data_IF_138891216445
#
_entry.id   IF_138891216445
#
_cell.length_a   1.000
_cell.length_b   1.000
_cell.length_c   1.000
_cell.angle_alpha   90.00
_cell.angle_beta   90.00
_cell.angle_gamma   90.00
#
_symmetry.space_group_name_H-M   'P 1'
#
loop_
_entity.id
_entity.type
_entity.pdbx_description
1 polymer ?
#
# COMPACT_ATOMS: atom_id res chain seq x y z
N UNK A 1 6.73 4.36 -44.29
CA UNK A 1 6.42 3.85 -42.84
C UNK A 1 5.70 4.72 -42.54
N UNK A 2 4.83 4.11 -42.19
CA UNK A 2 3.52 4.51 -41.62
C UNK A 2 3.81 5.12 -40.13
N UNK A 3 4.21 6.80 -39.95
CA UNK A 3 3.95 6.96 -38.46
C UNK A 3 3.04 5.83 -37.51
N UNK A 4 3.44 5.57 -36.27
CA UNK A 4 2.67 4.76 -35.23
C UNK A 4 1.15 5.67 -34.81
N UNK A 5 0.36 4.42 -35.00
CA UNK A 5 -1.12 5.66 -34.86
C UNK A 5 -0.86 6.17 -33.06
N UNK A 6 -1.39 7.46 -33.53
CA UNK A 6 -1.27 8.21 -32.04
C UNK A 6 -2.35 7.08 -30.48
N UNK A 7 -1.65 7.44 -29.88
CA UNK A 7 -1.59 6.80 -28.82
C UNK A 7 -3.47 6.97 -28.53
N UNK A 8 -4.04 6.55 -28.22
CA UNK A 8 -5.40 6.17 -27.80
C UNK A 8 -5.33 7.04 -26.21
N UNK A 9 -7.14 7.46 -25.71
CA UNK A 9 -7.06 8.18 -25.18
C UNK A 9 -5.93 7.39 -23.65
N UNK A 10 -5.35 8.54 -22.62
CA UNK A 10 -4.84 8.79 -22.15
C UNK A 10 -5.41 7.95 -20.60
N UNK A 11 -6.10 7.47 -20.59
CA UNK A 11 -7.35 7.17 -19.83
C UNK A 11 -8.07 5.47 -19.80
N UNK A 12 -7.54 4.69 -18.95
CA UNK A 12 -8.20 3.29 -18.60
C UNK A 12 -9.50 3.10 -17.42
N UNK A 13 -10.68 3.15 -17.68
CA UNK A 13 -11.66 2.60 -16.72
C UNK A 13 -11.49 1.40 -16.72
N UNK A 14 -11.74 0.58 -15.63
CA UNK A 14 -11.91 -0.58 -15.35
C UNK A 14 -12.89 -1.08 -13.95
N UNK A 15 -14.31 -1.22 -14.28
CA UNK A 15 -15.04 -1.13 -13.59
C UNK A 15 -15.57 -2.56 -13.17
N UNK A 16 -16.32 -2.48 -11.83
CA UNK A 16 -16.27 -4.32 -11.79
C UNK A 16 -17.50 -4.45 -10.94
N UNK A 17 -17.90 -5.38 -10.55
CA UNK A 17 -19.24 -6.23 -9.76
C UNK A 17 -18.40 -7.07 -8.76
N UNK A 18 -18.57 -7.65 -8.04
CA UNK A 18 -17.99 -9.17 -7.54
C UNK A 18 -19.04 -9.48 -6.67
N UNK A 19 -19.58 -10.74 -6.64
CA UNK A 19 -21.05 -11.66 -6.07
C UNK A 19 -20.11 -12.52 -5.48
N UNK A 20 -20.05 -12.70 -4.17
CA UNK A 20 -19.80 -14.08 -3.53
C UNK A 20 -20.47 -14.51 -2.50
N UNK A 21 -20.97 -15.90 -1.86
CA UNK A 21 -21.09 -16.69 -0.36
C UNK A 21 -20.27 -16.87 0.28
N UNK A 22 -19.69 -16.25 1.19
CA UNK A 22 -18.86 -16.93 2.18
C UNK A 22 -19.81 -17.91 3.26
N UNK A 23 -19.37 -18.97 4.14
CA UNK A 23 -20.06 -19.68 5.56
C UNK A 23 -19.07 -20.15 5.84
N UNK A 24 -18.63 -19.94 7.32
CA UNK A 24 -17.50 -20.19 7.82
C UNK A 24 -18.34 -21.57 8.66
N UNK A 25 -17.89 -22.55 8.54
CA UNK A 25 -18.58 -24.00 9.18
C UNK A 25 -17.53 -24.22 10.13
N UNK A 26 -16.56 -23.57 10.80
CA UNK A 26 -16.23 -23.78 11.84
C UNK A 26 -17.07 -22.75 13.34
N UNK A 27 -17.17 -21.74 13.09
CA UNK A 27 -18.10 -20.57 13.77
C UNK A 27 -19.40 -21.19 13.48
N UNK A 28 -19.73 -21.49 13.00
CA UNK A 28 -21.37 -22.21 12.61
C UNK A 28 -21.86 -20.61 11.95
N UNK A 29 -21.51 -19.98 11.73
CA UNK A 29 -22.01 -18.36 11.03
C UNK A 29 -22.44 -19.11 9.91
N UNK A 30 -23.65 -18.32 9.55
CA UNK A 30 -25.12 -18.67 8.58
C UNK A 30 -24.01 -18.48 6.95
N UNK A 31 -24.26 -18.71 6.03
CA UNK A 31 -23.75 -17.87 4.84
C UNK A 31 -24.52 -16.53 4.66
N UNK A 32 -23.43 -15.95 4.20
CA UNK A 32 -23.37 -14.20 4.51
C UNK A 32 -23.11 -14.17 2.93
N UNK A 33 -23.85 -13.55 2.07
CA UNK A 33 -23.81 -12.45 0.66
C UNK A 33 -22.71 -11.69 0.57
N UNK A 34 -21.74 -11.79 0.49
CA UNK A 34 -21.02 -10.52 -0.32
C UNK A 34 -21.31 -10.00 -1.83
N UNK A 35 -21.30 -8.83 -1.77
CA UNK A 35 -21.40 -8.17 -2.90
C UNK A 35 -20.80 -6.45 -2.80
N UNK A 36 -19.79 -6.24 -3.91
CA UNK A 36 -18.90 -5.35 -4.10
C UNK A 36 -19.34 -4.67 -5.29
N UNK A 37 -19.30 -3.47 -5.58
CA UNK A 37 -19.13 -2.83 -6.64
C UNK A 37 -17.88 -1.40 -6.51
N UNK A 38 -17.52 -1.79 -7.53
CA UNK A 38 -15.81 -0.48 -7.34
C UNK A 38 -15.51 -0.34 -8.94
N UNK A 39 -14.39 0.20 -9.26
CA UNK A 39 -13.70 0.38 -10.54
C UNK A 39 -11.96 1.01 -9.94
N UNK A 40 -11.34 1.16 -10.94
CA UNK A 40 -10.33 1.50 -11.24
C UNK A 40 -10.10 2.72 -12.54
N UNK A 41 -9.30 3.80 -12.25
CA UNK A 41 -9.03 4.12 -13.10
C UNK A 41 -7.33 4.54 -13.65
N UNK A 42 -6.83 4.39 -14.59
CA UNK A 42 -5.79 5.20 -14.69
C UNK A 42 -5.50 5.97 -16.06
N UNK A 43 -4.40 6.88 -15.62
CA UNK A 43 -4.53 8.37 -16.17
C UNK A 43 -3.45 8.21 -16.77
N UNK A 44 -2.39 8.27 -17.68
CA UNK A 44 -1.47 8.78 -17.74
C UNK A 44 -0.85 10.38 -17.90
N UNK A 45 -0.55 11.03 -16.51
CA UNK A 45 -0.32 12.42 -16.55
C UNK A 45 0.69 12.85 -17.85
N UNK A 46 1.73 12.40 -18.06
CA UNK A 46 3.20 12.28 -18.65
C UNK A 46 3.20 11.22 -19.24
N UNK A 47 4.60 11.53 -20.02
CA UNK A 47 5.28 9.77 -20.92
C UNK A 47 5.50 9.00 -19.71
N UNK A 48 5.64 8.83 -18.49
CA UNK A 48 6.50 8.38 -17.76
C UNK A 48 5.53 8.44 -16.09
N UNK A 49 4.45 9.41 -15.88
CA UNK A 49 4.41 9.31 -15.19
C UNK A 49 2.84 9.20 -15.13
N UNK A 50 1.98 7.70 -14.15
CA UNK A 50 0.52 7.76 -14.09
C UNK A 50 -0.27 7.75 -12.72
N UNK A 51 -1.38 8.52 -13.02
CA UNK A 51 -2.16 8.48 -11.92
C UNK A 51 -3.38 6.94 -12.02
N UNK A 52 -3.23 6.49 -10.76
CA UNK A 52 -4.61 5.57 -10.72
C UNK A 52 -5.08 5.70 -9.53
N UNK A 53 -6.01 5.99 -9.71
CA UNK A 53 -7.16 5.79 -8.94
C UNK A 53 -8.03 4.74 -8.92
N UNK A 54 -8.51 4.27 -7.83
CA UNK A 54 -9.06 2.98 -7.30
C UNK A 54 -10.55 3.76 -6.07
N UNK A 55 -11.53 2.81 -5.99
CA UNK A 55 -12.81 3.11 -5.01
C UNK A 55 -13.39 1.77 -5.25
N UNK A 56 -13.31 1.29 -3.86
CA UNK A 56 -13.86 0.18 -3.54
C UNK A 56 -13.10 -1.26 -4.05
N UNK A 57 -12.34 -1.28 -3.71
CA UNK A 57 -11.12 -1.93 -4.77
C UNK A 57 -11.24 -3.64 -4.34
N UNK A 58 -11.80 -4.31 -5.27
CA UNK A 58 -11.73 -5.85 -5.46
C UNK A 58 -10.57 -6.56 -5.44
N UNK A 59 -10.32 -7.23 -4.12
CA UNK A 59 -9.07 -8.25 -3.76
C UNK A 59 -9.46 -9.47 -3.71
N UNK A 60 -10.40 -10.10 -4.04
CA UNK A 60 -11.07 -11.31 -3.73
C UNK A 60 -10.78 -12.22 -4.54
N UNK A 61 -10.24 -11.90 -5.72
CA UNK A 61 -8.89 -12.70 -6.69
C UNK A 61 -7.49 -12.95 -5.85
N UNK A 62 -6.96 -12.13 -5.01
CA UNK A 62 -5.84 -12.32 -4.57
C UNK A 62 -5.88 -13.51 -3.79
N UNK A 63 -4.82 -14.13 -4.60
CA UNK A 63 -4.28 -15.13 -3.69
C UNK A 63 -4.39 -15.19 -1.80
N UNK A 64 -4.70 -16.17 -1.52
CA UNK A 64 -4.73 -16.52 0.17
C UNK A 64 -3.37 -17.13 0.23
N UNK A 65 -2.20 -16.59 1.45
CA UNK A 65 -0.95 -16.38 1.60
C UNK A 65 -1.25 -17.57 2.73
N UNK A 66 0.07 -18.13 2.20
CA UNK A 66 0.49 -19.53 3.32
C UNK A 66 0.60 -19.09 4.64
N UNK A 67 -0.74 -20.27 5.25
CA UNK A 67 -0.20 -19.94 6.87
C UNK A 67 1.72 -20.65 7.35
N UNK A 68 2.10 -19.60 7.77
CA UNK A 68 3.64 -20.13 8.06
C UNK A 68 3.09 -19.08 9.55
N UNK A 69 3.61 -20.55 10.33
CA UNK A 69 3.85 -20.53 12.01
C UNK A 69 5.14 -19.50 11.92
N UNK A 70 5.04 -18.42 12.83
CA UNK A 70 5.96 -17.55 12.82
C UNK A 70 6.61 -17.86 14.36
N UNK A 71 8.40 -17.93 14.37
CA UNK A 71 9.18 -17.84 15.22
C UNK A 71 10.02 -17.69 15.46
N UNK A 72 9.68 -16.32 14.68
CA UNK A 72 10.77 -14.75 15.03
C UNK A 72 9.90 -13.87 15.62
N UNK A 73 10.51 -12.97 16.03
CA UNK A 73 10.10 -11.96 16.56
C UNK A 73 9.49 -10.51 15.43
N UNK A 74 10.39 -10.75 14.67
CA UNK A 74 10.06 -9.96 13.22
C UNK A 74 8.23 -10.25 12.86
N UNK A 75 7.72 -9.46 12.28
CA UNK A 75 6.55 -9.43 11.31
C UNK A 75 6.69 -10.43 9.88
N UNK A 76 6.07 -11.51 9.77
CA UNK A 76 6.53 -12.44 8.89
C UNK A 76 6.45 -11.08 7.36
N UNK A 77 6.88 -11.44 6.16
CA UNK A 77 6.96 -10.41 4.99
C UNK A 77 6.34 -11.41 4.13
N UNK A 78 5.02 -10.77 3.74
CA UNK A 78 4.13 -11.45 2.52
C UNK A 78 4.25 -10.78 1.33
N UNK A 79 5.08 -10.96 0.37
CA UNK A 79 5.02 -10.40 -1.27
C UNK A 79 3.10 -9.75 -1.64
N UNK A 80 3.58 -8.39 -1.65
CA UNK A 80 2.39 -7.53 -2.72
C UNK A 80 1.63 -8.09 -3.49
N UNK A 81 0.61 -8.74 -3.36
CA UNK A 81 -0.04 -9.49 -4.74
C UNK A 81 -1.02 -8.78 -5.67
N UNK A 82 -1.88 -7.62 -4.29
CA UNK A 82 -2.78 -6.93 -5.07
C UNK A 82 -2.36 -5.83 -6.18
N UNK A 83 -3.09 -6.02 -7.31
CA UNK A 83 -2.69 -5.14 -8.34
C UNK A 83 -2.14 -4.21 -8.49
N UNK A 84 -2.96 -2.92 -7.80
CA UNK A 84 -2.87 -1.70 -7.28
C UNK A 84 -1.94 -0.98 -6.54
N UNK A 85 -1.08 -2.06 -5.68
CA UNK A 85 0.26 -2.11 -5.51
C UNK A 85 1.19 -2.10 -5.74
N UNK A 86 1.22 -3.36 -6.75
CA UNK A 86 2.27 -3.95 -7.45
C UNK A 86 2.91 -2.98 -8.50
N UNK A 87 2.20 -2.16 -9.42
CA UNK A 87 2.97 -1.66 -10.31
C UNK A 87 3.92 -0.31 -9.55
N UNK A 88 4.55 -0.03 -10.22
CA UNK A 88 5.74 1.23 -9.57
C UNK A 88 6.28 1.14 -8.26
N UNK A 89 5.95 -0.81 -7.00
CA UNK A 89 5.81 -0.85 -6.15
C UNK A 89 7.64 -0.36 -5.40
N UNK A 90 8.60 -0.52 -6.45
CA UNK A 90 9.97 0.16 -7.11
C UNK A 90 10.12 1.44 -5.59
N UNK A 91 8.96 2.46 -5.87
CA UNK A 91 9.58 3.58 -5.59
C UNK A 91 8.71 3.91 -4.15
N UNK A 92 7.53 3.09 -3.76
CA UNK A 92 7.90 2.93 -2.13
C UNK A 92 8.10 2.12 -1.33
N UNK A 93 8.67 0.72 -1.58
CA UNK A 93 9.02 0.05 -0.92
C UNK A 93 10.25 -0.24 -0.57
N UNK A 94 11.42 0.45 -0.87
CA UNK A 94 12.87 -0.14 -1.20
C UNK A 94 13.62 1.25 -0.22
N UNK A 95 12.74 1.08 0.73
CA UNK A 95 13.23 2.10 1.84
C UNK A 95 13.77 1.05 3.31
N UNK A 96 15.09 1.46 3.76
CA UNK A 96 15.19 0.48 5.40
C UNK A 96 15.79 -0.91 4.57
N UNK A 97 15.59 -1.80 5.34
CA UNK A 97 16.03 -2.72 5.29
C UNK A 97 15.23 -4.22 5.60
N UNK A 98 15.43 -5.25 5.57
CA UNK A 98 14.61 -6.25 5.94
C UNK A 98 14.22 -6.44 6.97
N UNK A 99 14.70 -5.72 8.07
CA UNK A 99 13.58 -5.75 9.52
C UNK A 99 13.52 -4.12 9.91
N UNK A 100 13.74 -3.04 9.19
CA UNK A 100 13.34 -2.08 9.53
C UNK A 100 12.73 -1.52 8.35
N UNK A 101 11.65 -1.74 7.81
CA UNK A 101 10.62 -1.65 6.66
C UNK A 101 9.34 -0.08 7.18
N UNK A 102 9.99 0.65 6.83
CA UNK A 102 8.89 2.33 7.64
C UNK A 102 7.72 1.97 7.03
N UNK A 103 7.70 1.21 5.41
CA UNK A 103 6.34 1.20 4.58
C UNK A 103 6.41 -0.05 4.42
N UNK A 104 4.79 -0.91 4.10
CA UNK A 104 4.50 -2.05 4.19
C UNK A 104 3.03 -1.85 3.41
N UNK A 105 2.78 -2.45 2.35
CA UNK A 105 1.37 -1.83 1.92
C UNK A 105 0.66 -2.80 2.13
N UNK A 106 0.87 -3.89 2.42
CA UNK A 106 -0.07 -5.26 2.91
C UNK A 106 -0.83 -4.99 4.18
N UNK A 107 -0.39 -3.73 5.10
CA UNK A 107 -0.70 -3.13 6.53
C UNK A 107 -2.27 -2.56 5.79
N UNK A 108 -1.89 -1.81 4.77
CA UNK A 108 -3.22 -1.29 4.34
C UNK A 108 -4.13 -2.00 4.38
N UNK A 109 -5.32 -2.19 4.94
CA UNK A 109 -6.83 -2.79 4.07
C UNK A 109 -7.07 -4.23 5.35
N UNK A 110 -5.94 -4.14 6.15
CA UNK A 110 -6.26 -5.31 7.72
C UNK A 110 -6.34 -4.74 8.84
N UNK A 111 -6.66 -4.79 9.24
CA UNK A 111 -6.62 -4.93 11.34
C UNK A 111 -6.52 -5.99 12.46
N UNK A 112 -6.07 -5.47 12.78
CA UNK A 112 -6.15 -6.63 14.17
C UNK A 112 -7.31 -6.50 15.19
N UNK A 113 -7.76 -7.59 15.30
CA UNK A 113 -9.25 -7.88 16.02
C UNK A 113 -8.26 -8.40 17.53
N UNK A 114 -8.95 -7.31 18.56
CA UNK A 114 -8.13 -8.06 19.81
C UNK A 114 -9.42 -9.33 20.39
N UNK A 115 -10.17 -9.12 20.02
CA UNK A 115 -11.56 -10.49 20.57
C UNK A 115 -10.90 -11.37 20.04
N UNK A 116 -10.81 -11.39 18.74
CA UNK A 116 -10.56 -12.89 18.06
C UNK A 116 -8.97 -13.39 18.23
N UNK A 117 -8.09 -12.19 18.56
CA UNK A 117 -6.54 -12.60 18.65
C UNK A 117 -6.06 -12.89 16.80
N UNK A 118 -6.55 -12.11 16.18
CA UNK A 118 -6.33 -12.27 14.68
C UNK A 118 -6.63 -10.93 13.97
N UNK A 119 -5.89 -11.06 12.51
CA UNK A 119 -5.94 -10.14 11.71
C UNK A 119 -6.74 -10.10 10.35
N UNK A 120 -8.04 -8.89 10.90
CA UNK A 120 -9.10 -9.31 9.86
C UNK A 120 -9.08 -8.35 8.45
N UNK A 121 -9.90 -8.56 7.48
CA UNK A 121 -9.95 -7.39 6.60
C UNK A 121 -10.23 -6.43 6.60
N UNK A 122 -9.84 -5.05 6.23
CA UNK A 122 -10.53 -3.80 6.47
C UNK A 122 -10.84 -3.31 5.44
N UNK A 123 -12.09 -3.11 5.01
CA UNK A 123 -12.29 -2.45 3.53
C UNK A 123 -11.98 -1.19 3.21
N UNK A 124 -11.23 -0.87 1.91
CA UNK A 124 -10.64 0.31 1.61
C UNK A 124 -11.68 0.75 0.78
N UNK A 125 -12.05 2.32 1.27
CA UNK A 125 -13.13 3.31 0.52
C UNK A 125 -12.70 3.54 -1.26
N UNK A 126 -11.25 3.96 -1.14
CA UNK A 126 -11.01 4.51 -1.88
C UNK A 126 -9.62 4.78 -1.75
N UNK A 127 -8.72 4.97 -3.63
CA UNK A 127 -7.37 5.42 -3.26
C UNK A 127 -6.98 6.30 -4.44
N UNK A 128 -5.66 6.86 -4.17
CA UNK A 128 -5.07 7.26 -5.53
C UNK A 128 -3.84 7.08 -5.63
N UNK A 129 -3.69 6.88 -6.29
CA UNK A 129 -1.77 6.58 -6.49
C UNK A 129 -1.07 7.94 -7.57
N UNK A 130 -0.19 8.29 -7.36
CA UNK A 130 0.40 9.10 -8.61
C UNK A 130 2.02 8.66 -8.19
N UNK A 131 2.54 8.13 -9.88
CA UNK A 131 4.00 7.58 -9.42
C UNK A 131 4.77 7.74 -10.70
N UNK A 132 5.88 7.53 -10.82
CA UNK A 132 6.84 7.34 -12.31
C UNK A 132 8.02 8.20 -11.76
N UNK A 133 8.18 8.84 -13.26
CA UNK A 133 9.73 9.63 -13.08
C UNK A 133 9.17 11.36 -13.83
N UNK A 134 10.02 12.00 -13.13
CA UNK A 134 9.66 13.08 -13.57
C UNK A 134 10.50 13.74 -14.66
N UNK A 135 11.92 13.20 -14.56
CA UNK A 135 13.20 13.60 -15.85
C UNK A 135 13.98 12.20 -15.66
N UNK A 136 15.00 12.24 -16.03
CA UNK A 136 15.95 11.42 -15.96
C UNK A 136 16.25 10.90 -14.62
N UNK A 137 16.59 12.05 -13.60
CA UNK A 137 17.29 11.64 -12.49
C UNK A 137 16.25 11.38 -11.34
N UNK A 138 14.70 12.25 -11.74
CA UNK A 138 13.82 12.32 -10.19
C UNK A 138 12.95 11.19 -11.14
N UNK A 139 12.62 9.99 -9.95
CA UNK A 139 11.61 9.44 -9.53
C UNK A 139 11.03 10.60 -8.09
N UNK A 140 9.25 9.94 -8.53
CA UNK A 140 8.54 10.50 -7.16
C UNK A 140 7.40 9.48 -6.92
N UNK A 141 7.01 9.24 -6.08
CA UNK A 141 5.18 8.61 -5.54
C UNK A 141 4.74 9.12 -4.55
N UNK A 142 3.47 9.57 -4.96
CA UNK A 142 2.82 9.96 -3.63
C UNK A 142 1.25 9.01 -3.70
N UNK A 143 1.30 8.32 -2.38
CA UNK A 143 -0.10 7.34 -2.55
C UNK A 143 -1.20 7.85 -1.31
N UNK A 144 -2.19 7.91 -1.59
CA UNK A 144 -3.15 8.00 -0.43
C UNK A 144 -4.31 7.29 -0.38
N UNK A 145 -4.51 6.30 0.67
CA UNK A 145 -5.36 5.39 0.56
C UNK A 145 -6.42 5.18 1.68
N UNK A 146 -7.72 5.69 1.96
CA UNK A 146 -9.13 5.36 3.29
C UNK A 146 -9.39 4.13 3.14
N UNK A 147 -9.35 3.97 4.38
CA UNK A 147 -10.32 2.17 4.72
C UNK A 147 -11.51 3.13 5.82
N UNK A 148 -12.01 1.71 5.35
CA UNK A 148 -13.63 2.06 6.36
C UNK A 148 -13.42 1.82 8.31
N UNK A 149 -14.22 1.96 8.94
CA UNK A 149 -13.95 1.75 9.85
C UNK A 149 -14.64 0.14 9.82
N UNK A 150 -14.06 -0.13 11.15
CA UNK A 150 -14.02 -1.86 11.35
C UNK A 150 -15.10 -1.67 12.82
N UNK A 151 -15.99 -1.83 13.59
CA UNK A 151 -16.65 -1.55 14.81
C UNK A 151 -16.83 -2.49 15.43
N UNK A 152 -17.04 -4.13 14.78
CA UNK A 152 -17.07 -5.15 15.51
C UNK A 152 -14.83 -5.23 16.50
N UNK A 153 -14.20 -5.12 15.53
CA UNK A 153 -12.42 -5.07 15.78
C UNK A 153 -12.12 -3.71 16.78
N UNK A 154 -13.38 -3.30 16.88
CA UNK A 154 -13.15 -1.49 17.72
C UNK A 154 -12.19 -0.80 16.65
N UNK A 155 -11.92 -0.90 15.29
CA UNK A 155 -10.94 0.20 14.34
C UNK A 155 -11.47 1.30 14.04
N UNK A 156 -10.79 2.33 14.00
CA UNK A 156 -11.44 3.63 13.40
C UNK A 156 -10.77 3.49 11.86
N UNK A 157 -11.65 4.64 10.86
CA UNK A 157 -11.23 4.63 9.66
C UNK A 157 -9.97 5.43 9.56
N UNK A 158 -8.84 4.59 8.56
CA UNK A 158 -7.85 5.29 8.60
C UNK A 158 -7.06 5.81 7.18
N UNK A 159 -6.88 6.96 7.29
CA UNK A 159 -6.21 7.24 6.16
C UNK A 159 -4.53 7.49 6.25
N UNK A 160 -4.37 6.33 4.92
CA UNK A 160 -2.78 6.78 4.87
C UNK A 160 -2.27 7.28 3.31
N UNK A 161 -1.40 8.17 3.97
CA UNK A 161 -0.33 8.96 3.48
C UNK A 161 1.10 8.32 2.87
N UNK A 162 1.36 8.07 1.91
CA UNK A 162 2.77 7.55 1.63
C UNK A 162 3.23 8.89 0.42
N UNK A 163 4.89 9.38 0.39
CA UNK A 163 5.24 10.35 -0.50
C UNK A 163 6.57 9.78 -0.34
N UNK A 164 7.34 9.70 -1.60
CA UNK A 164 8.45 9.32 -1.79
C UNK A 164 9.22 10.62 -3.10
N UNK A 165 10.30 10.52 -2.38
CA UNK A 165 11.39 11.22 -3.72
C UNK A 165 12.37 10.37 -3.68
N UNK A 166 12.73 9.62 -4.97
CA UNK A 166 14.34 9.91 -5.22
C UNK A 166 15.14 10.17 -6.28
N UNK A 167 16.55 10.43 -6.01
CA UNK A 167 17.15 10.97 -7.17
C UNK A 167 18.44 9.85 -7.21
N UNK A 168 18.64 10.20 -8.87
CA UNK A 168 19.84 9.36 -8.89
C UNK A 168 21.00 10.55 -9.19
N UNK A 169 22.48 10.03 -8.46
CA UNK A 169 23.44 10.87 -7.97
C UNK A 169 24.48 10.29 -8.59
N UNK A 170 25.79 10.42 -9.01
CA UNK A 170 26.70 9.82 -9.99
C UNK A 170 25.82 8.49 -11.06
N UNK A 171 26.84 8.20 -11.54
CA UNK A 171 26.55 6.90 -12.33
C UNK A 171 25.07 6.06 -11.90
N UNK A 172 25.42 5.33 -10.95
CA UNK A 172 24.78 4.69 -10.24
C UNK A 172 24.32 4.74 -8.99
N UNK A 173 24.68 5.82 -8.47
CA UNK A 173 24.13 5.92 -6.94
C UNK A 173 22.74 6.67 -6.23
N UNK A 174 22.33 6.94 -5.79
CA UNK A 174 20.93 7.50 -5.52
C UNK A 174 20.87 7.68 -4.03
N UNK A 175 20.06 8.87 -4.05
CA UNK A 175 19.61 9.25 -2.55
C UNK A 175 17.50 9.02 -2.90
N UNK A 176 17.08 8.70 -1.65
CA UNK A 176 15.86 8.49 -1.94
C UNK A 176 15.37 9.55 -0.24
N UNK A 177 14.32 9.65 -0.15
CA UNK A 177 13.69 10.66 0.93
C UNK A 177 11.95 10.18 1.06
N UNK A 178 12.01 9.82 2.14
CA UNK A 178 9.78 9.39 1.84
C UNK A 178 9.48 10.03 3.94
N UNK A 179 7.96 10.20 3.56
CA UNK A 179 7.25 10.26 4.53
C UNK A 179 6.17 9.17 4.52
N UNK A 180 6.06 8.89 5.58
CA UNK A 180 4.71 7.46 5.57
C UNK A 180 3.64 8.48 6.88
N UNK A 181 2.71 8.46 6.72
CA UNK A 181 1.60 8.98 7.61
C UNK A 181 0.49 7.96 7.77
N UNK A 182 -0.31 7.61 8.66
CA UNK A 182 -1.04 6.37 9.28
C UNK A 182 -1.56 7.53 10.08
N UNK A 183 -2.91 7.91 9.92
CA UNK A 183 -3.77 8.67 10.85
C UNK A 183 -5.47 8.45 10.97
N UNK A 184 -5.84 7.82 11.58
CA UNK A 184 -7.40 7.91 12.12
C UNK A 184 -7.82 8.84 12.00
N UNK A 185 -9.48 8.59 11.07
CA UNK A 185 -10.52 9.78 10.59
C UNK A 185 -11.59 8.78 11.62
N UNK A 186 -11.62 9.68 12.46
CA UNK A 186 -13.46 9.88 12.80
C UNK A 186 -13.14 9.22 13.99
N UNK A 187 -14.22 9.56 15.10
CA UNK A 187 -14.10 8.64 16.76
C UNK A 187 -15.58 7.80 16.62
N UNK A 188 -14.43 6.95 16.99
CA UNK A 188 -15.64 5.72 17.74
C UNK A 188 -16.38 6.12 18.88
N UNK A 189 -18.08 6.56 18.38
CA UNK A 189 -18.41 7.09 19.41
C UNK A 189 -18.65 5.97 20.63
N UNK A 190 -18.69 5.98 22.11
CA UNK A 190 -18.94 5.08 22.92
C UNK A 190 -17.22 4.81 24.01
N UNK A 191 -17.78 5.26 25.17
CA UNK A 191 -17.05 5.36 26.07
C UNK A 191 -16.28 3.51 26.55
N UNK A 192 -15.08 3.50 25.18
CA UNK A 192 -14.71 2.09 25.36
C UNK A 192 -13.19 2.31 25.95
N UNK A 193 -13.02 2.08 27.06
CA UNK A 193 -11.58 1.65 28.23
C UNK A 193 -10.59 0.70 27.41
N UNK A 194 -10.90 -0.06 26.53
CA UNK A 194 -10.10 -1.02 25.92
C UNK A 194 -10.53 -0.34 24.14
N UNK A 195 -10.80 0.55 23.69
CA UNK A 195 -10.78 0.67 22.37
C UNK A 195 -9.17 1.03 21.83
N UNK A 196 -8.61 -0.16 21.47
CA UNK A 196 -7.31 0.23 20.36
C UNK A 196 -7.70 1.64 19.56
N UNK A 197 -6.90 2.99 20.35
CA UNK A 197 -6.59 3.89 19.90
C UNK A 197 -5.56 3.98 19.54
N UNK A 198 -6.07 3.53 18.06
CA UNK A 198 -4.71 3.74 17.04
C UNK A 198 -4.50 4.65 17.00
N UNK A 199 -3.45 5.12 17.45
CA UNK A 199 -2.66 6.35 17.20
C UNK A 199 -1.95 6.84 16.05
N UNK A 200 -2.02 8.00 15.67
CA UNK A 200 -1.16 8.87 14.55
C UNK A 200 0.28 8.37 14.25
N UNK A 201 0.78 7.32 13.04
CA UNK A 201 1.83 7.13 13.11
C UNK A 201 2.45 8.06 12.13
N UNK A 202 3.53 8.53 12.19
CA UNK A 202 4.25 9.17 11.56
C UNK A 202 5.68 9.06 11.49
N UNK A 203 6.53 8.27 9.81
CA UNK A 203 7.54 7.71 9.75
C UNK A 203 7.80 8.91 8.77
N UNK A 204 9.08 9.62 8.87
CA UNK A 204 9.87 10.09 7.92
C UNK A 204 11.38 9.52 8.06
N UNK A 205 12.08 10.15 6.38
CA UNK A 205 13.43 8.89 6.51
C UNK A 205 14.40 9.68 5.57
N UNK A 206 15.33 8.85 5.29
CA UNK A 206 16.12 9.17 4.05
C UNK A 206 16.94 8.19 4.02
N UNK A 207 17.47 7.21 2.29
CA UNK A 207 18.12 6.05 2.02
C UNK A 207 19.00 6.97 0.99
N UNK A 208 20.68 6.25 1.65
CA UNK A 208 21.59 6.43 0.48
C UNK A 208 21.84 4.93 0.12
N UNK A 209 22.23 5.25 -1.57
CA UNK A 209 22.64 3.92 -1.81
C UNK A 209 23.77 4.21 -2.57
N UNK A 210 24.91 3.61 -2.11
CA UNK A 210 26.52 3.90 -2.97
C UNK A 210 26.23 2.43 -4.22
N UNK A 211 26.46 2.63 -5.49
CA UNK A 211 27.06 2.02 -6.27
C UNK A 211 28.39 2.62 -7.03
N UNK A 212 29.57 1.62 -7.02
CA UNK A 212 30.91 2.56 -7.88
C UNK A 212 30.00 2.66 -9.87
N UNK A 213 30.40 2.41 -10.05
CA UNK A 213 30.13 2.90 -12.12
C UNK A 213 30.38 1.40 -12.19
N UNK A 214 31.70 -0.02 -11.61
CA UNK A 214 32.10 -1.10 -11.93
C UNK A 214 31.37 -2.38 -11.16
N UNK A 215 30.30 -1.62 -10.09
CA UNK A 215 30.03 -2.50 -8.97
C UNK A 215 30.95 -2.58 -8.22
N UNK A 216 32.25 -2.67 -8.35
CA UNK A 216 33.01 -3.24 -7.03
C UNK A 216 32.66 -3.00 -5.81
N UNK A 217 32.11 -1.61 -5.46
CA UNK A 217 31.98 -1.15 -4.51
C UNK A 217 29.92 -0.75 -4.39
N UNK A 218 29.49 -1.55 -3.53
CA UNK A 218 27.80 -1.15 -3.26
C UNK A 218 27.87 -1.40 -1.59
N UNK A 219 26.71 -0.20 -1.00
CA UNK A 219 26.37 -0.28 -0.19
C UNK A 219 25.08 0.67 0.08
N UNK A 220 24.54 0.84 1.10
CA UNK A 220 23.42 1.22 1.66
C UNK A 220 23.06 2.15 3.15
N UNK A 221 22.76 3.13 3.44
CA UNK A 221 22.77 4.01 4.84
C UNK A 221 21.49 4.31 4.51
N UNK A 222 20.51 4.32 6.06
CA UNK A 222 19.75 5.14 5.42
C UNK A 222 19.52 5.73 7.70
N UNK A 223 18.81 6.31 7.39
CA UNK A 223 17.99 7.01 8.32
C UNK A 223 16.49 7.44 8.85
N UNK A 224 15.75 6.61 9.30
CA UNK A 224 14.45 7.08 9.67
C UNK A 224 13.67 7.53 11.52
N UNK A 225 13.18 8.08 11.62
CA UNK A 225 12.10 8.61 12.58
C UNK A 225 10.85 8.17 12.30
N UNK A 226 10.14 7.77 13.83
CA UNK A 226 9.11 7.89 13.99
C UNK A 226 8.78 8.57 15.10
#
# INVERSE_FOLDING_TARGET
DQPPPNPGSNISLIPYASAGVAKDYIAEIPASFLKGIGGDAKVAVSSSMNLDLTVNPDFSQVEVDEQVTNLDRFEIYYPEKRQFFLENNDIFSQFGDRTTRPFFSRRIGITYDPDRAEYIPTPILFGARLSGKLNQDWKMGVLNMQTAQVPESHSPATNYTVATVHRRVFERSGIAAFLVNKDPVGFLSGDCDSCNTDRSNRVAGMDYTLASADNFLTGKVYYNQS
#
